data_IF_224746925702
#
_entry.id   IF_224746925702
#
_cell.length_a   1.000
_cell.length_b   1.000
_cell.length_c   1.000
_cell.angle_alpha   90.00
_cell.angle_beta   90.00
_cell.angle_gamma   90.00
#
_symmetry.space_group_name_H-M   'P 1'
#
loop_
_entity.id
_entity.type
_entity.pdbx_description
1 polymer ?
#
# COMPACT_ATOMS: atom_id res chain seq x y z
N UNK A 1 39.55 7.03 -78.04
CA UNK A 1 40.16 8.39 -77.63
C UNK A 1 39.23 9.35 -76.12
N UNK A 2 39.78 9.26 -75.19
CA UNK A 2 39.44 10.25 -74.09
C UNK A 2 37.78 10.12 -73.24
N UNK A 3 37.55 10.42 -72.44
CA UNK A 3 38.42 10.18 -70.81
C UNK A 3 37.19 10.36 -69.95
N UNK A 4 37.42 9.70 -68.83
CA UNK A 4 37.36 9.80 -67.43
C UNK A 4 36.09 11.24 -67.03
N UNK A 5 35.12 10.48 -66.50
CA UNK A 5 34.94 11.32 -64.54
C UNK A 5 33.35 10.71 -64.36
N UNK A 6 33.54 9.06 -63.95
CA UNK A 6 32.48 8.54 -63.22
C UNK A 6 33.41 8.45 -61.64
N UNK A 7 32.72 9.31 -60.39
CA UNK A 7 33.17 9.29 -59.07
C UNK A 7 33.30 11.14 -58.83
N UNK A 8 32.70 11.61 -57.59
CA UNK A 8 33.07 12.39 -57.16
C UNK A 8 31.82 13.31 -56.85
N UNK A 9 30.38 12.80 -56.53
CA UNK A 9 28.96 13.30 -55.95
C UNK A 9 29.15 12.80 -54.50
N UNK A 10 30.27 13.71 -53.82
CA UNK A 10 30.36 13.44 -52.01
C UNK A 10 31.19 14.59 -51.82
N UNK A 11 30.02 15.59 -50.84
CA UNK A 11 31.10 16.12 -49.97
C UNK A 11 31.44 17.76 -50.60
N UNK A 12 31.28 18.89 -49.96
CA UNK A 12 30.97 18.91 -48.31
C UNK A 12 30.25 20.31 -47.83
N UNK A 13 29.33 20.07 -47.07
CA UNK A 13 28.38 20.82 -46.22
C UNK A 13 28.64 20.10 -44.92
N UNK A 14 29.72 20.30 -44.39
CA UNK A 14 30.00 20.64 -42.83
C UNK A 14 31.01 21.41 -42.31
N UNK A 15 30.41 22.72 -42.48
CA UNK A 15 31.38 23.42 -41.58
C UNK A 15 30.37 24.82 -41.06
N UNK A 16 30.59 25.21 -39.59
CA UNK A 16 29.48 26.63 -39.06
C UNK A 16 27.74 25.54 -39.14
N UNK A 17 27.93 25.38 -37.51
CA UNK A 17 28.26 26.38 -36.18
C UNK A 17 28.18 25.27 -35.02
N UNK A 18 29.36 25.62 -34.25
CA UNK A 18 29.65 24.83 -32.48
C UNK A 18 30.25 26.62 -31.97
N UNK A 19 29.40 26.91 -31.49
CA UNK A 19 29.15 27.66 -30.25
C UNK A 19 27.59 28.46 -29.89
N UNK A 20 27.65 28.69 -28.35
CA UNK A 20 26.67 29.50 -27.93
C UNK A 20 25.19 28.50 -28.11
N UNK A 21 24.30 28.36 -26.62
CA UNK A 21 24.20 29.26 -25.35
C UNK A 21 24.24 28.26 -24.57
N UNK A 22 24.99 28.67 -23.04
CA UNK A 22 24.63 28.66 -22.20
C UNK A 22 23.48 28.61 -21.60
N UNK A 23 23.37 27.57 -20.61
CA UNK A 23 22.44 27.50 -19.23
C UNK A 23 21.46 28.06 -19.15
N UNK A 24 20.05 27.33 -19.35
CA UNK A 24 19.10 27.88 -18.48
C UNK A 24 18.06 26.67 -19.04
N UNK A 25 18.54 25.77 -17.44
CA UNK A 25 17.11 24.99 -17.38
C UNK A 25 15.96 25.64 -17.17
N UNK A 26 14.73 25.61 -18.06
CA UNK A 26 13.88 26.15 -17.99
C UNK A 26 12.69 25.34 -16.83
N UNK A 27 12.91 25.55 -15.47
CA UNK A 27 11.49 25.34 -14.86
C UNK A 27 12.40 23.77 -14.36
N UNK A 28 13.74 23.39 -13.53
CA UNK A 28 13.73 22.67 -12.30
C UNK A 28 12.53 22.78 -11.42
N UNK A 29 11.35 22.58 -11.99
CA UNK A 29 10.22 22.48 -11.16
C UNK A 29 10.19 20.75 -10.63
N UNK A 30 10.97 21.32 -9.17
CA UNK A 30 10.82 19.91 -7.77
C UNK A 30 9.22 19.06 -8.48
N UNK A 31 9.23 18.16 -9.35
CA UNK A 31 7.89 17.57 -8.90
C UNK A 31 8.23 17.04 -7.39
N UNK A 32 7.28 17.90 -7.06
CA UNK A 32 6.59 17.07 -5.73
C UNK A 32 5.96 15.81 -5.99
N UNK A 33 6.42 14.15 -5.75
CA UNK A 33 5.73 13.39 -5.65
C UNK A 33 5.28 12.87 -4.39
N UNK A 34 3.95 13.51 -4.42
CA UNK A 34 2.64 13.01 -3.54
C UNK A 34 2.75 11.31 -3.70
N UNK A 35 3.37 11.07 -2.69
CA UNK A 35 4.04 9.38 -2.26
C UNK A 35 2.61 9.48 -1.37
N UNK A 36 1.63 8.53 -1.73
CA UNK A 36 0.58 8.09 -0.82
C UNK A 36 1.24 7.69 0.75
N UNK A 37 0.61 8.77 1.75
CA UNK A 37 0.80 8.11 3.23
C UNK A 37 0.20 6.94 3.24
N UNK A 38 0.85 5.67 3.32
CA UNK A 38 0.25 4.93 4.23
C UNK A 38 -0.52 4.84 5.47
N UNK A 39 -1.20 5.19 6.28
CA UNK A 39 -1.41 5.25 7.17
C UNK A 39 -1.89 3.90 8.04
N UNK A 40 -0.90 2.94 8.48
CA UNK A 40 -1.39 1.89 9.55
C UNK A 40 -1.93 2.21 10.64
N UNK A 41 -3.05 2.12 10.25
CA UNK A 41 -4.33 1.89 11.12
C UNK A 41 -4.06 0.73 12.42
N UNK A 42 -3.65 0.76 13.60
CA UNK A 42 -3.14 -0.23 14.85
C UNK A 42 -5.04 -0.48 14.92
N UNK A 43 -4.98 -1.80 14.83
CA UNK A 43 -6.32 -2.29 15.12
C UNK A 43 -6.30 -2.13 17.28
N UNK A 44 -7.26 -1.36 17.42
CA UNK A 44 -7.82 -1.28 19.02
C UNK A 44 -7.86 -2.52 19.62
N UNK A 45 -7.29 -2.95 20.88
CA UNK A 45 -6.75 -3.94 21.69
C UNK A 45 -8.60 -4.47 22.08
N UNK A 46 -9.41 -5.44 21.90
CA UNK A 46 -10.39 -6.21 22.36
C UNK A 46 -9.92 -7.35 23.68
N UNK A 47 -10.47 -6.39 24.81
CA UNK A 47 -10.58 -7.92 26.16
C UNK A 47 -11.31 -8.80 25.54
N UNK A 48 -10.24 -9.91 25.56
CA UNK A 48 -11.17 -11.65 25.90
C UNK A 48 -11.85 -11.82 26.84
N UNK A 49 -13.09 -12.38 26.46
CA UNK A 49 -13.90 -12.73 27.54
C UNK A 49 -13.37 -14.07 28.24
N UNK A 50 -14.16 -13.99 29.51
CA UNK A 50 -13.34 -14.50 30.66
C UNK A 50 -14.51 -16.19 30.46
N UNK A 51 -14.27 -17.18 30.15
CA UNK A 51 -14.89 -18.33 29.80
C UNK A 51 -15.06 -19.13 31.30
N UNK A 52 -15.84 -19.48 31.72
CA UNK A 52 -15.93 -20.34 32.76
C UNK A 52 -15.86 -21.92 31.72
N UNK A 53 -15.21 -22.47 32.37
CA UNK A 53 -14.64 -24.11 32.41
C UNK A 53 -16.03 -25.01 32.32
N UNK A 54 -16.09 -25.60 31.33
CA UNK A 54 -17.21 -26.74 31.34
C UNK A 54 -17.11 -28.25 31.43
N UNK A 55 -16.77 -28.64 32.39
CA UNK A 55 -15.86 -29.94 32.55
C UNK A 55 -17.43 -31.06 32.53
N UNK A 56 -16.38 -32.59 32.24
CA UNK A 56 -17.45 -33.73 32.16
C UNK A 56 -18.22 -33.90 33.49
N UNK A 57 -17.63 -34.01 34.43
CA UNK A 57 -18.22 -33.89 35.80
C UNK A 57 -19.67 -33.35 35.95
N UNK A 58 -19.93 -32.23 35.67
CA UNK A 58 -21.01 -30.81 35.77
C UNK A 58 -22.09 -31.58 35.53
N UNK A 59 -23.19 -31.21 36.20
CA UNK A 59 -24.48 -31.65 36.44
C UNK A 59 -25.15 -31.40 34.60
N UNK A 60 -25.87 -31.62 34.30
CA UNK A 60 -26.84 -31.22 32.93
C UNK A 60 -26.73 -29.84 33.56
N UNK A 61 -27.56 -29.20 34.25
CA UNK A 61 -28.18 -27.70 34.71
C UNK A 61 -26.72 -27.35 34.29
N UNK A 62 -26.08 -27.29 35.17
CA UNK A 62 -24.92 -26.70 35.46
C UNK A 62 -23.95 -26.49 34.00
N UNK A 63 -23.71 -27.29 33.13
CA UNK A 63 -23.35 -27.00 31.85
C UNK A 63 -24.24 -26.40 30.94
N UNK A 64 -25.73 -26.39 31.30
CA UNK A 64 -26.24 -25.74 30.56
C UNK A 64 -26.61 -23.98 30.84
N UNK A 65 -26.16 -23.85 32.52
CA UNK A 65 -26.23 -22.40 32.80
C UNK A 65 -24.57 -21.94 32.22
N UNK A 66 -23.39 -22.63 32.42
CA UNK A 66 -22.02 -22.16 31.89
C UNK A 66 -22.12 -21.85 30.48
N UNK A 67 -23.00 -22.75 29.64
CA UNK A 67 -22.71 -22.88 27.81
C UNK A 67 -23.80 -21.32 27.90
N UNK A 68 -25.25 -21.16 28.57
CA UNK A 68 -25.50 -20.01 28.11
C UNK A 68 -24.71 -19.07 28.43
N UNK A 69 -24.13 -18.58 29.38
CA UNK A 69 -23.03 -17.42 30.16
C UNK A 69 -22.13 -17.36 28.81
N UNK A 70 -21.30 -18.62 28.76
CA UNK A 70 -20.43 -18.36 27.88
C UNK A 70 -20.61 -17.59 27.08
N UNK A 71 -21.93 -18.07 26.07
CA UNK A 71 -22.06 -17.99 24.55
C UNK A 71 -22.79 -15.97 24.76
N UNK A 72 -23.19 -15.45 26.13
CA UNK A 72 -23.49 -13.89 26.58
C UNK A 72 -22.01 -12.64 26.14
N UNK A 73 -21.30 -14.09 27.18
CA UNK A 73 -19.71 -12.89 27.02
C UNK A 73 -19.10 -12.96 25.78
N UNK A 74 -19.41 -14.01 25.42
CA UNK A 74 -18.96 -14.64 23.37
C UNK A 74 -19.27 -13.46 22.23
N UNK A 75 -21.02 -12.98 22.80
CA UNK A 75 -21.77 -12.26 22.02
C UNK A 75 -20.82 -10.35 21.94
N UNK A 76 -21.00 -10.54 23.11
CA UNK A 76 -20.14 -9.32 23.51
C UNK A 76 -19.02 -8.88 23.09
N UNK A 77 -17.92 -10.06 23.11
CA UNK A 77 -16.77 -9.59 22.78
C UNK A 77 -16.91 -9.80 20.82
N UNK A 78 -17.60 -10.48 20.40
CA UNK A 78 -17.83 -10.02 19.28
C UNK A 78 -18.22 -8.75 18.59
N UNK A 79 -19.27 -8.06 19.54
CA UNK A 79 -19.81 -7.10 18.72
C UNK A 79 -18.24 -5.84 19.15
N UNK A 80 -17.55 -6.06 20.14
CA UNK A 80 -16.35 -5.07 20.43
C UNK A 80 -15.58 -5.48 19.04
N UNK A 81 -15.41 -6.44 18.97
CA UNK A 81 -14.38 -6.79 17.53
C UNK A 81 -14.71 -6.19 16.22
N UNK A 82 -16.18 -6.78 16.11
CA UNK A 82 -16.55 -5.84 15.04
C UNK A 82 -16.82 -3.92 15.26
N UNK A 83 -16.37 -3.56 16.18
CA UNK A 83 -15.97 -1.76 16.14
C UNK A 83 -15.36 -1.70 16.00
N UNK A 84 -14.25 -2.39 16.58
CA UNK A 84 -12.62 -2.07 16.44
C UNK A 84 -12.29 -2.15 15.01
N UNK A 85 -12.78 -3.68 14.34
CA UNK A 85 -12.84 -3.42 12.64
C UNK A 85 -12.94 -2.43 11.76
N UNK A 86 -14.53 -1.50 12.59
CA UNK A 86 -14.68 0.25 11.69
C UNK A 86 -13.90 1.18 12.21
N UNK A 87 -13.43 0.93 13.48
CA UNK A 87 -12.57 2.47 13.44
C UNK A 87 -11.19 2.69 12.62
N UNK A 88 -10.53 1.64 12.05
CA UNK A 88 -9.76 2.39 11.00
C UNK A 88 -10.28 2.34 9.44
N UNK A 89 -11.95 2.17 8.98
CA UNK A 89 -12.42 2.53 7.90
C UNK A 89 -12.66 3.69 7.94
#
# INVERSE_FOLDING_TARGET
>A
MKAVAVFMLVLPVMLVSCATTTTECPVCQTKIVEKPVVLKCEPPEVPRAELEIIKQEDSYEERLRKLIKNYGLLKEENILLRRAMEVCK
#
